data_IF_172949458029
#
_entry.id   IF_172949458029
#
_cell.length_a   1.000
_cell.length_b   1.000
_cell.length_c   1.000
_cell.angle_alpha   90.00
_cell.angle_beta   90.00
_cell.angle_gamma   90.00
#
_symmetry.space_group_name_H-M   'P 1'
#
loop_
_entity.id
_entity.type
_entity.pdbx_description
1 polymer ?
#
# COMPACT_ATOMS: atom_id res chain seq x y z
N UNK A 1 -30.79 10.15 41.21
CA UNK A 1 -29.90 9.03 40.90
C UNK A 1 -29.18 8.70 39.97
N UNK A 2 -27.75 9.31 39.80
CA UNK A 2 -27.10 9.33 38.69
C UNK A 2 -26.98 8.19 37.93
N UNK A 3 -26.86 7.67 36.90
CA UNK A 3 -26.07 6.47 36.02
C UNK A 3 -24.56 6.43 36.29
N UNK A 4 -24.28 5.85 36.94
CA UNK A 4 -22.52 5.67 37.15
C UNK A 4 -22.31 5.04 35.68
N UNK A 5 -21.77 6.37 34.86
CA UNK A 5 -21.15 5.79 33.95
C UNK A 5 -20.42 4.78 33.86
N UNK A 6 -20.24 3.73 33.08
CA UNK A 6 -19.41 2.26 33.48
C UNK A 6 -18.48 2.30 32.70
N UNK A 7 -17.45 3.40 32.31
CA UNK A 7 -16.14 2.94 31.68
C UNK A 7 -15.54 1.44 31.61
N UNK A 8 -15.30 1.35 30.29
CA UNK A 8 -14.77 0.14 29.87
C UNK A 8 -12.93 0.40 30.12
N UNK A 9 -12.21 -0.69 30.76
CA UNK A 9 -11.18 -0.84 30.22
C UNK A 9 -10.80 -0.66 29.03
N UNK A 10 -9.66 0.11 27.99
CA UNK A 10 -9.55 -0.26 27.04
C UNK A 10 -7.83 0.36 26.62
N UNK A 11 -6.88 0.15 25.77
CA UNK A 11 -6.00 0.23 25.81
C UNK A 11 -5.86 1.78 24.68
N UNK A 12 -6.89 1.77 24.11
CA UNK A 12 -7.03 3.05 22.80
C UNK A 12 -7.55 3.57 22.98
N UNK A 13 -6.80 5.78 23.03
CA UNK A 13 -7.73 6.22 23.06
C UNK A 13 -7.21 7.27 22.55
N UNK A 14 -8.39 8.05 21.41
CA UNK A 14 -8.29 9.46 21.03
C UNK A 14 -8.02 10.64 21.95
N UNK A 15 -6.71 11.83 21.65
CA UNK A 15 -6.65 12.37 22.13
C UNK A 15 -6.50 14.07 21.65
N UNK A 16 -6.91 15.41 22.07
CA UNK A 16 -7.14 16.26 21.47
C UNK A 16 -6.12 17.28 22.51
N UNK A 17 -5.31 18.04 22.16
CA UNK A 17 -4.36 18.62 23.09
C UNK A 17 -3.63 19.83 22.80
N UNK A 18 -4.53 21.32 23.19
CA UNK A 18 -4.03 22.27 23.26
C UNK A 18 -2.84 23.09 23.79
N UNK A 19 -2.45 22.59 24.60
CA UNK A 19 -1.35 23.12 25.37
C UNK A 19 -1.68 22.86 26.69
N UNK A 20 -0.63 22.99 27.91
CA UNK A 20 -0.94 22.66 29.19
C UNK A 20 -2.04 24.64 29.57
N UNK A 21 -2.56 23.87 30.43
CA UNK A 21 -3.44 25.61 30.57
C UNK A 21 -2.62 26.58 31.32
N UNK A 22 -2.84 27.70 30.34
CA UNK A 22 -2.32 28.68 30.01
C UNK A 22 -1.12 28.85 29.46
N UNK A 23 -0.41 28.12 28.88
CA UNK A 23 0.89 27.47 28.01
C UNK A 23 0.49 28.00 26.53
N UNK A 24 1.41 27.79 26.54
CA UNK A 24 1.61 27.35 24.25
C UNK A 24 1.68 26.03 24.35
N UNK A 25 1.46 25.78 22.76
CA UNK A 25 1.24 24.29 22.25
C UNK A 25 3.03 23.83 22.11
N UNK A 26 3.64 23.00 23.06
CA UNK A 26 4.93 22.31 22.78
C UNK A 26 5.03 22.00 21.68
N UNK A 27 6.30 22.17 21.16
CA UNK A 27 7.36 21.38 19.25
C UNK A 27 6.66 19.90 19.71
N UNK A 28 7.25 19.64 18.88
CA UNK A 28 6.54 17.76 18.48
C UNK A 28 7.81 16.96 19.17
N UNK A 29 8.96 17.60 19.09
CA UNK A 29 10.07 16.75 20.25
C UNK A 29 9.58 16.80 21.46
N UNK A 30 8.99 17.94 21.87
CA UNK A 30 8.80 17.84 23.23
C UNK A 30 7.52 17.03 23.32
N UNK A 31 6.49 17.22 23.19
CA UNK A 31 5.36 16.62 23.17
C UNK A 31 5.15 15.09 22.26
N UNK A 32 6.63 14.62 21.89
CA UNK A 32 6.76 12.93 21.65
C UNK A 32 7.57 12.69 22.83
N UNK A 33 8.22 13.35 23.69
CA UNK A 33 8.77 13.54 25.06
C UNK A 33 7.32 12.79 25.98
N UNK A 34 6.52 13.82 26.18
CA UNK A 34 5.40 13.85 27.24
C UNK A 34 4.70 12.33 27.20
N UNK A 35 4.42 12.63 25.51
CA UNK A 35 3.51 11.07 25.42
C UNK A 35 4.38 9.82 25.31
N UNK A 36 5.88 9.74 25.10
CA UNK A 36 6.27 8.56 25.65
C UNK A 36 5.78 7.26 26.34
N UNK A 37 6.20 7.84 28.01
CA UNK A 37 5.96 7.10 28.51
C UNK A 37 4.42 6.71 29.17
N UNK A 38 3.60 7.12 28.41
CA UNK A 38 2.23 6.56 28.34
C UNK A 38 1.93 5.94 27.44
N UNK A 39 2.39 5.94 25.54
CA UNK A 39 1.96 5.58 25.04
C UNK A 39 2.65 4.55 24.62
N UNK A 40 2.59 3.13 24.23
CA UNK A 40 3.23 2.33 23.26
C UNK A 40 3.34 2.41 21.83
N UNK A 41 2.46 2.94 21.28
CA UNK A 41 2.01 3.49 19.83
C UNK A 41 1.33 4.63 20.51
N UNK A 42 1.75 5.34 19.21
CA UNK A 42 0.83 6.93 18.89
C UNK A 42 0.82 7.48 17.88
N UNK A 43 -0.05 8.14 17.15
CA UNK A 43 0.17 8.77 15.74
C UNK A 43 -0.95 10.02 16.06
N UNK A 44 0.29 11.16 15.84
CA UNK A 44 -0.69 12.01 15.87
C UNK A 44 -0.22 13.76 15.00
N UNK A 45 -0.97 14.65 14.94
CA UNK A 45 -0.97 15.72 13.85
C UNK A 45 -1.21 16.88 14.39
N UNK A 46 -0.40 18.24 14.22
CA UNK A 46 -0.55 19.54 13.89
C UNK A 46 -2.27 19.91 13.55
N UNK A 47 -3.45 20.59 14.01
CA UNK A 47 -4.07 21.16 13.38
C UNK A 47 -4.73 22.85 13.62
N UNK A 48 -5.60 23.49 12.95
CA UNK A 48 -5.71 24.69 13.68
C UNK A 48 -7.06 24.25 13.28
N UNK A 49 -8.00 24.99 14.73
CA UNK A 49 -9.12 24.69 14.91
C UNK A 49 -9.74 26.01 14.12
N UNK A 50 -10.87 25.77 12.98
CA UNK A 50 -11.21 26.42 12.13
C UNK A 50 -11.87 27.60 12.26
N UNK A 51 -12.77 27.31 13.94
CA UNK A 51 -13.65 28.62 14.81
C UNK A 51 -12.80 29.29 15.30
N UNK A 52 -11.27 29.31 16.06
CA UNK A 52 -10.65 29.49 16.75
C UNK A 52 -9.18 29.80 16.69
N UNK A 53 -9.02 29.32 15.30
CA UNK A 53 -7.23 29.31 14.72
C UNK A 53 -6.19 29.22 16.08
N UNK A 54 -6.51 28.71 16.57
CA UNK A 54 -5.87 27.84 17.72
C UNK A 54 -5.11 26.50 17.25
N UNK A 55 -3.89 26.27 17.42
CA UNK A 55 -3.13 25.11 16.90
C UNK A 55 -3.32 23.86 18.09
N UNK A 56 -3.63 23.00 17.71
CA UNK A 56 -3.44 21.40 18.95
C UNK A 56 -3.26 20.84 18.08
N UNK A 57 -2.41 19.59 18.92
CA UNK A 57 -2.51 17.90 18.58
C UNK A 57 -3.66 17.33 18.84
N UNK A 58 -3.82 16.67 17.91
CA UNK A 58 -4.93 15.73 17.51
C UNK A 58 -4.07 14.49 17.28
N UNK A 59 -4.83 13.15 18.28
CA UNK A 59 -4.36 12.00 17.79
C UNK A 59 -4.58 10.74 18.13
N UNK A 60 -4.18 9.64 17.84
CA UNK A 60 -4.93 8.22 18.81
C UNK A 60 -3.46 7.70 19.58
N UNK A 61 -3.31 6.88 20.65
CA UNK A 61 -2.12 6.59 21.14
C UNK A 61 -3.13 5.05 21.78
N UNK A 62 -2.33 4.06 21.75
CA UNK A 62 -2.44 2.92 22.87
C UNK A 62 -1.20 2.77 24.00
N UNK A 63 -1.88 2.83 24.94
CA UNK A 63 -1.32 2.43 26.08
C UNK A 63 -0.71 1.61 26.97
N UNK A 64 0.51 1.67 27.14
CA UNK A 64 1.53 0.78 27.81
C UNK A 64 0.57 -0.57 28.72
N UNK A 65 -0.11 0.00 29.91
CA UNK A 65 -1.10 -0.61 30.83
C UNK A 65 -2.67 -0.22 30.27
N UNK A 66 -3.88 -1.22 29.98
CA UNK A 66 -4.80 -0.85 30.36
C UNK A 66 -5.39 0.15 31.63
N UNK A 67 -6.22 1.22 31.01
CA UNK A 67 -6.65 1.88 32.25
C UNK A 67 -7.80 2.31 31.78
N UNK A 68 -8.70 2.74 32.71
CA UNK A 68 -10.15 3.37 32.94
C UNK A 68 -9.75 4.78 32.67
N UNK A 69 -10.93 5.40 31.51
CA UNK A 69 -10.52 7.31 31.11
C UNK A 69 -10.19 8.17 32.51
N UNK A 70 -11.32 8.14 33.98
CA UNK A 70 -10.94 8.61 34.96
C UNK A 70 -9.45 8.31 35.40
N UNK A 71 -8.78 7.20 35.37
CA UNK A 71 -7.35 7.46 35.80
C UNK A 71 -6.24 7.44 35.00
N UNK A 72 -6.41 7.83 33.31
CA UNK A 72 -5.65 8.20 32.51
C UNK A 72 -5.87 9.18 32.68
N UNK A 73 -7.08 10.01 32.92
CA UNK A 73 -7.08 12.07 32.72
C UNK A 73 -6.43 12.02 34.49
N UNK A 74 -6.97 11.30 35.73
CA UNK A 74 -5.47 11.74 36.62
C UNK A 74 -4.37 12.05 36.24
N UNK A 75 -3.95 10.78 36.16
CA UNK A 75 -2.47 10.47 35.54
C UNK A 75 -1.75 11.99 34.51
N UNK A 76 -3.07 11.84 33.64
CA UNK A 76 -2.48 13.12 32.82
C UNK A 76 -2.18 14.75 33.51
N UNK A 77 -2.79 14.90 34.70
CA UNK A 77 -3.46 16.18 34.75
C UNK A 77 -2.56 16.23 35.94
N UNK A 78 -0.98 15.17 36.68
CA UNK A 78 0.01 15.16 37.17
C UNK A 78 1.19 15.27 36.48
N UNK A 79 1.11 15.60 34.78
CA UNK A 79 1.92 16.19 34.05
C UNK A 79 2.07 17.07 33.41
N UNK A 80 2.65 17.77 32.63
CA UNK A 80 3.09 18.80 31.73
C UNK A 80 1.56 18.46 30.54
N UNK A 81 0.97 17.34 30.34
CA UNK A 81 -0.26 16.83 29.39
C UNK A 81 -1.89 17.62 30.46
N UNK A 82 -1.35 18.01 31.24
CA UNK A 82 -2.35 18.72 31.89
C UNK A 82 -3.65 19.10 31.11
N UNK A 83 -4.93 18.71 31.27
CA UNK A 83 -5.24 19.22 30.13
C UNK A 83 -5.78 18.87 28.78
N UNK A 84 -5.20 17.23 28.79
CA UNK A 84 -5.39 17.23 27.28
C UNK A 84 -6.94 16.00 27.47
N UNK A 85 -7.98 16.43 26.67
CA UNK A 85 -8.54 15.81 26.19
C UNK A 85 -8.49 14.43 25.68
N UNK A 86 -9.26 13.69 26.72
CA UNK A 86 -8.84 11.49 26.14
C UNK A 86 -10.14 10.84 26.28
N UNK A 87 -10.16 10.53 25.22
CA UNK A 87 -11.78 9.82 25.29
C UNK A 87 -11.23 7.99 24.21
N UNK A 88 -12.03 6.94 25.07
CA UNK A 88 -12.06 5.63 24.58
C UNK A 88 -12.61 5.80 23.04
N UNK A 89 -11.14 5.38 22.22
CA UNK A 89 -11.85 5.21 21.09
C UNK A 89 -12.73 4.04 20.74
N UNK A 90 -13.83 4.35 19.80
CA UNK A 90 -14.61 3.83 19.71
C UNK A 90 -14.64 2.45 18.98
N UNK A 91 -15.16 1.46 19.61
CA UNK A 91 -14.94 -0.23 18.89
C UNK A 91 -15.59 -0.30 18.10
N UNK A 92 -16.73 1.17 17.28
CA UNK A 92 -17.22 1.22 15.88
C UNK A 92 -16.42 2.03 15.07
N UNK A 93 -15.52 2.79 14.91
CA UNK A 93 -14.73 3.08 14.18
C UNK A 93 -13.89 1.54 14.22
N UNK A 94 -14.59 0.53 13.14
CA UNK A 94 -13.51 -0.21 12.67
C UNK A 94 -12.33 0.09 12.17
N UNK A 95 -11.25 -0.09 12.77
CA UNK A 95 -9.82 0.31 12.79
C UNK A 95 -9.15 0.88 11.91
N UNK A 96 -10.03 1.40 10.92
CA UNK A 96 -9.03 1.83 9.94
C UNK A 96 -9.66 3.19 9.53
N UNK A 97 -10.51 3.78 10.68
CA UNK A 97 -10.56 5.26 10.77
C UNK A 97 -9.60 6.06 11.74
N UNK A 98 -8.36 5.60 11.97
CA UNK A 98 -7.37 6.18 12.11
C UNK A 98 -7.67 7.94 11.17
N UNK A 99 -7.81 7.77 9.96
CA UNK A 99 -8.51 8.58 9.15
C UNK A 99 -9.15 10.24 9.71
N UNK A 100 -10.21 9.73 10.61
CA UNK A 100 -11.11 10.45 11.23
C UNK A 100 -10.43 11.80 12.04
N UNK A 101 -9.20 10.91 13.03
CA UNK A 101 -7.90 11.54 13.48
C UNK A 101 -7.12 12.73 12.57
N UNK A 102 -6.93 12.13 11.59
CA UNK A 102 -5.62 12.20 10.69
C UNK A 102 -6.13 13.04 9.43
N UNK A 103 -7.60 14.27 9.82
CA UNK A 103 -8.21 15.09 8.46
C UNK A 103 -7.15 16.03 7.62
N UNK A 104 -7.27 15.90 6.52
CA UNK A 104 -6.09 16.64 5.75
C UNK A 104 -6.89 18.16 5.64
N UNK A 105 -7.88 18.48 6.20
CA UNK A 105 -8.41 19.70 5.89
C UNK A 105 -8.06 21.02 7.01
N UNK A 106 -7.82 20.34 8.37
CA UNK A 106 -7.66 21.23 9.70
C UNK A 106 -5.83 20.74 9.82
N UNK A 107 -5.08 20.05 8.61
CA UNK A 107 -3.91 19.86 9.38
C UNK A 107 -2.83 20.72 9.28
N UNK A 108 -1.86 20.91 9.68
CA UNK A 108 -0.80 22.23 9.29
C UNK A 108 0.85 21.80 9.76
N UNK A 109 0.90 20.32 10.09
CA UNK A 109 2.07 19.60 10.00
C UNK A 109 1.70 18.21 10.52
N UNK A 110 2.72 17.65 10.34
CA UNK A 110 2.34 15.88 10.61
C UNK A 110 1.71 15.16 9.39
N UNK A 111 1.65 13.95 9.62
CA UNK A 111 1.36 13.35 11.02
C UNK A 111 3.04 12.44 10.97
N UNK A 112 3.03 12.63 13.00
CA UNK A 112 4.34 12.03 13.47
C UNK A 112 4.11 10.72 14.32
N UNK A 113 4.42 9.62 13.75
CA UNK A 113 4.25 8.12 14.50
C UNK A 113 5.68 7.51 14.25
N UNK A 114 4.80 6.69 16.38
CA UNK A 114 6.23 6.11 16.60
C UNK A 114 6.09 4.12 16.02
N UNK A 115 5.13 4.17 15.09
CA UNK A 115 4.85 2.72 14.50
C UNK A 115 3.78 3.22 13.97
N UNK A 116 3.45 2.12 12.57
CA UNK A 116 2.80 1.93 11.74
C UNK A 116 1.70 1.46 11.99
N UNK A 117 0.72 2.18 12.30
CA UNK A 117 -0.37 2.02 12.74
C UNK A 117 -1.44 1.29 11.48
N UNK A 118 -0.59 0.72 10.35
CA UNK A 118 -1.38 -0.49 9.47
C UNK A 118 -1.70 -1.72 10.63
N UNK A 119 -2.61 -2.12 10.31
CA UNK A 119 -3.12 -3.77 10.69
C UNK A 119 -2.44 -3.86 10.44
N UNK A 120 -1.53 -5.43 11.32
CA UNK A 120 -1.24 -6.36 10.43
C UNK A 120 -1.57 -7.36 9.27
N UNK A 121 -0.70 -7.19 8.01
CA UNK A 121 -1.61 -7.12 6.62
C UNK A 121 -2.17 -8.68 7.24
N UNK A 122 -3.03 -9.10 6.94
CA UNK A 122 -3.64 -10.78 7.63
C UNK A 122 -3.04 -11.77 6.10
N UNK A 123 -2.33 -12.12 6.54
CA UNK A 123 -1.53 -13.52 6.03
C UNK A 123 -2.32 -14.83 5.73
N UNK A 124 -2.78 -15.21 4.76
CA UNK A 124 -3.12 -16.49 4.90
C UNK A 124 -2.54 -17.80 5.12
N UNK A 125 -3.03 -18.94 5.45
CA UNK A 125 -2.51 -19.76 6.43
C UNK A 125 -1.66 -20.74 5.09
N UNK A 126 -2.15 -20.62 3.89
CA UNK A 126 -0.94 -21.18 2.79
C UNK A 126 0.33 -20.31 2.52
N UNK A 127 0.20 -19.22 2.74
CA UNK A 127 1.37 -18.16 2.54
C UNK A 127 1.97 -18.26 3.36
N UNK A 128 1.81 -18.31 4.84
CA UNK A 128 2.90 -18.19 6.20
C UNK A 128 4.22 -19.41 5.95
N UNK A 129 4.96 -18.62 6.20
CA UNK A 129 6.07 -19.42 5.82
C UNK A 129 6.98 -19.37 4.43
N UNK A 130 5.90 -18.90 3.33
CA UNK A 130 6.57 -19.29 2.52
C UNK A 130 7.94 -18.03 1.81
N UNK A 131 7.70 -16.87 2.59
CA UNK A 131 8.61 -15.67 2.16
C UNK A 131 10.12 -16.66 2.52
N UNK A 132 10.40 -17.16 3.31
CA UNK A 132 11.70 -17.93 3.71
C UNK A 132 11.92 -18.64 2.29
N UNK A 133 11.04 -19.41 1.58
CA UNK A 133 11.11 -20.37 0.88
C UNK A 133 10.93 -20.18 -0.40
N UNK A 134 11.11 -18.94 -0.91
CA UNK A 134 11.32 -18.41 -2.55
C UNK A 134 12.30 -18.65 -3.27
N UNK A 135 11.93 -19.33 -4.64
CA UNK A 135 12.99 -19.43 -5.26
C UNK A 135 13.52 -18.30 -5.58
N UNK A 136 15.06 -18.27 -6.40
CA UNK A 136 16.37 -17.21 -6.20
C UNK A 136 15.72 -16.11 -7.85
N UNK A 137 14.66 -16.94 -8.24
CA UNK A 137 14.06 -15.83 -9.44
C UNK A 137 12.96 -14.91 -8.56
N UNK A 138 12.27 -15.51 -7.62
CA UNK A 138 11.53 -14.74 -7.20
C UNK A 138 11.94 -13.71 -6.03
N UNK A 139 13.08 -13.78 -5.35
CA UNK A 139 13.74 -12.78 -4.93
C UNK A 139 13.92 -11.79 -5.60
N UNK A 140 14.83 -12.30 -6.86
CA UNK A 140 15.39 -11.00 -8.35
C UNK A 140 13.78 -10.27 -8.07
N UNK A 141 13.10 -10.96 -8.44
CA UNK A 141 11.75 -10.23 -8.93
C UNK A 141 10.90 -9.33 -8.02
N UNK A 142 11.27 -9.49 -6.63
CA UNK A 142 10.79 -8.73 -5.54
C UNK A 142 11.76 -7.78 -5.17
N UNK A 143 13.53 -7.80 -5.40
CA UNK A 143 14.30 -6.84 -4.95
C UNK A 143 14.46 -5.68 -6.12
N UNK A 144 13.75 -6.21 -7.31
CA UNK A 144 13.91 -5.02 -8.45
C UNK A 144 12.46 -3.72 -8.21
N UNK A 145 11.59 -3.90 -6.83
CA UNK A 145 11.04 -2.89 -6.62
C UNK A 145 11.58 -1.84 -5.75
N UNK A 146 12.71 -2.11 -5.77
CA UNK A 146 14.01 -0.65 -5.51
C UNK A 146 14.74 -0.02 -6.77
N UNK A 147 14.52 -0.65 -7.44
CA UNK A 147 15.13 -0.40 -9.22
C UNK A 147 14.01 1.05 -9.45
N UNK A 148 15.57 2.25 -10.25
CA UNK A 148 15.09 3.27 -10.71
C UNK A 148 14.47 3.10 -12.18
N UNK A 149 14.15 2.12 -12.62
CA UNK A 149 13.69 2.14 -14.03
C UNK A 149 12.04 2.49 -14.41
N UNK A 150 12.40 3.30 -15.71
CA UNK A 150 10.76 4.34 -15.43
C UNK A 150 10.40 4.15 -16.52
N UNK A 151 10.90 3.24 -17.75
CA UNK A 151 10.57 2.89 -18.70
C UNK A 151 10.43 1.26 -19.17
N UNK A 152 10.86 0.25 -18.68
CA UNK A 152 11.02 -1.22 -19.45
C UNK A 152 9.92 -1.57 -18.35
N UNK A 153 9.23 -2.83 -19.23
CA UNK A 153 8.15 -3.86 -18.36
C UNK A 153 8.89 -4.88 -18.54
N UNK A 154 9.19 -5.51 -17.29
CA UNK A 154 9.76 -6.82 -17.45
C UNK A 154 8.35 -7.70 -17.68
N UNK A 155 8.86 -9.15 -18.43
CA UNK A 155 7.95 -10.25 -18.86
C UNK A 155 8.34 -11.43 -18.61
N UNK A 156 7.93 -12.28 -17.89
CA UNK A 156 8.13 -13.76 -17.76
C UNK A 156 7.67 -14.78 -18.78
N UNK A 157 8.14 -14.79 -19.56
CA UNK A 157 7.36 -16.40 -20.22
C UNK A 157 7.34 -17.87 -19.68
N UNK A 158 6.42 -18.14 -19.10
CA UNK A 158 7.09 -19.85 -17.92
C UNK A 158 6.11 -20.39 -18.80
N UNK A 159 6.29 -21.27 -20.18
CA UNK A 159 5.77 -22.03 -20.66
C UNK A 159 5.00 -23.79 -20.02
N UNK A 160 6.49 -24.03 -19.13
CA UNK A 160 6.19 -25.44 -18.90
C UNK A 160 4.43 -25.38 -17.38
N UNK A 161 4.81 -23.51 -17.07
CA UNK A 161 3.85 -22.88 -15.56
C UNK A 161 4.20 -23.81 -14.31
N UNK A 162 4.05 -23.60 -13.19
CA UNK A 162 3.85 -23.98 -12.20
C UNK A 162 5.39 -23.80 -11.43
N UNK A 163 5.78 -22.60 -11.89
CA UNK A 163 7.12 -22.29 -11.31
C UNK A 163 6.98 -21.15 -10.03
N UNK A 164 5.23 -20.99 -9.92
CA UNK A 164 4.88 -20.11 -8.23
C UNK A 164 5.14 -18.37 -9.15
N UNK A 165 4.50 -17.91 -10.25
CA UNK A 165 4.75 -16.74 -10.25
C UNK A 165 3.46 -16.42 -9.66
N UNK A 166 2.10 -16.72 -9.49
CA UNK A 166 1.20 -16.66 -8.66
C UNK A 166 1.71 -16.12 -7.07
N UNK A 167 2.61 -17.01 -6.72
CA UNK A 167 3.11 -16.62 -5.35
C UNK A 167 3.97 -15.74 -5.22
N UNK A 168 4.87 -15.63 -6.25
CA UNK A 168 5.66 -14.39 -6.00
C UNK A 168 4.98 -12.67 -5.81
N UNK A 169 3.71 -12.80 -6.81
CA UNK A 169 3.04 -11.90 -6.68
C UNK A 169 1.89 -11.58 -5.42
N UNK A 170 1.79 -12.53 -4.64
CA UNK A 170 1.18 -13.05 -3.55
C UNK A 170 2.36 -12.29 -2.17
N UNK A 171 3.45 -12.88 -2.34
CA UNK A 171 4.36 -12.24 -1.39
C UNK A 171 4.86 -11.08 -1.40
N UNK A 172 4.84 -10.30 -2.79
CA UNK A 172 5.20 -8.89 -3.11
C UNK A 172 3.55 -7.91 -2.19
N UNK A 173 3.02 -8.28 -2.51
CA UNK A 173 1.19 -7.79 -2.21
C UNK A 173 1.36 -8.03 -0.40
N UNK A 174 1.78 -9.01 -0.07
CA UNK A 174 1.05 -9.28 1.49
C UNK A 174 2.50 -8.78 2.12
N UNK A 175 3.72 -8.44 2.13
CA UNK A 175 5.01 -8.63 2.73
C UNK A 175 5.46 -7.11 2.12
N UNK A 176 5.39 -7.04 1.08
CA UNK A 176 6.11 -5.37 0.33
C UNK A 176 5.14 -3.79 -0.24
N UNK A 177 4.07 -4.39 0.23
CA UNK A 177 2.85 -3.54 -0.70
C UNK A 177 2.76 -3.57 -1.83
N UNK A 178 3.08 -4.59 -3.03
CA UNK A 178 3.04 -4.32 -3.96
C UNK A 178 1.78 -4.66 -4.64
N UNK A 179 1.58 -4.34 -6.09
CA UNK A 179 0.02 -4.73 -6.32
C UNK A 179 -0.38 -5.59 -7.75
N UNK A 180 -0.33 -6.81 -6.78
CA UNK A 180 -1.15 -8.41 -8.06
C UNK A 180 -2.42 -7.47 -9.15
N UNK A 181 -2.56 -7.22 -9.91
CA UNK A 181 -3.65 -7.03 -10.69
C UNK A 181 -4.37 -8.06 -11.09
N UNK A 182 -5.91 -8.14 -10.81
CA UNK A 182 -6.68 -8.98 -11.48
C UNK A 182 -6.35 -9.31 -12.95
N UNK A 183 -7.00 -10.94 -13.33
CA UNK A 183 -7.20 -10.53 -15.08
C UNK A 183 -8.07 -9.51 -15.41
N UNK A 184 -7.61 -8.81 -15.58
CA UNK A 184 -9.44 -7.76 -16.39
C UNK A 184 -8.55 -7.66 -17.61
N UNK A 185 -9.88 -7.95 -18.39
CA UNK A 185 -9.77 -7.80 -20.23
C UNK A 185 -9.90 -6.58 -20.57
N UNK A 186 -10.11 -5.18 -19.91
CA UNK A 186 -10.47 -4.05 -20.51
C UNK A 186 -9.17 -3.21 -19.71
N UNK A 187 -8.61 -2.20 -20.62
CA UNK A 187 -7.55 -1.67 -20.22
C UNK A 187 -8.36 -0.58 -19.41
N UNK A 188 -9.52 -0.08 -19.83
CA UNK A 188 -9.79 1.04 -18.88
C UNK A 188 -10.44 0.63 -17.47
N UNK A 189 -10.86 -0.54 -17.51
CA UNK A 189 -11.28 -1.13 -15.80
C UNK A 189 -10.18 -1.05 -15.40
N UNK A 190 -8.84 -2.00 -16.27
CA UNK A 190 -7.62 -2.25 -15.33
C UNK A 190 -6.79 -0.83 -15.26
N UNK A 191 -6.92 0.65 -15.70
CA UNK A 191 -6.20 1.43 -15.32
C UNK A 191 -7.35 1.83 -14.13
N UNK A 192 -8.74 1.83 -13.64
CA UNK A 192 -9.81 2.41 -12.89
C UNK A 192 -9.34 1.82 -11.74
N UNK A 193 -8.91 0.29 -11.54
CA UNK A 193 -8.84 -0.58 -10.38
C UNK A 193 -7.55 -0.07 -9.90
N UNK A 194 -6.48 0.00 -10.61
CA UNK A 194 -5.07 0.65 -9.89
C UNK A 194 -5.25 1.84 -9.40
N UNK A 195 -6.18 2.86 -9.85
CA UNK A 195 -6.53 4.37 -9.28
C UNK A 195 -7.04 4.28 -8.10
N UNK A 196 -8.13 3.27 -8.14
CA UNK A 196 -9.36 2.82 -6.47
C UNK A 196 -8.07 2.01 -6.07
N UNK A 197 -7.26 1.43 -6.01
CA UNK A 197 -6.35 0.93 -5.07
C UNK A 197 -5.08 1.85 -4.71
N UNK A 198 -4.78 2.33 -5.02
CA UNK A 198 -3.68 3.67 -4.83
C UNK A 198 -4.17 4.67 -3.78
N UNK A 199 -5.35 5.35 -4.81
CA UNK A 199 -6.38 6.15 -3.65
C UNK A 199 -6.83 5.88 -2.57
N UNK A 200 -7.00 4.14 -2.71
CA UNK A 200 -7.84 3.32 -1.07
C UNK A 200 -6.60 3.40 -0.28
N UNK A 201 -4.99 3.22 -0.98
CA UNK A 201 -4.19 2.84 -0.20
C UNK A 201 -3.53 4.18 0.26
N UNK A 202 -4.01 5.37 -0.48
CA UNK A 202 -3.11 7.08 -0.12
C UNK A 202 -1.57 6.32 -0.52
N UNK A 203 -1.07 5.73 -1.96
CA UNK A 203 0.25 5.08 -2.10
C UNK A 203 0.23 5.94 -2.97
N UNK A 204 1.58 6.63 -3.03
CA UNK A 204 2.62 7.34 -4.21
C UNK A 204 3.79 6.55 -4.93
N UNK A 205 3.53 5.19 -3.69
CA UNK A 205 5.27 4.79 -4.24
C UNK A 205 5.06 3.37 -4.22
N UNK A 206 4.25 3.06 -5.04
CA UNK A 206 4.07 1.51 -5.56
C UNK A 206 5.37 0.31 -6.16
N UNK A 207 6.12 0.15 -4.73
CA UNK A 207 7.47 -0.17 -5.50
C UNK A 207 7.26 -1.68 -6.53
N UNK A 208 6.31 -1.92 -6.57
CA UNK A 208 5.88 -3.38 -7.84
C UNK A 208 5.01 -3.58 -8.13
N UNK A 209 4.29 -3.86 -9.71
CA UNK A 209 3.10 -4.19 -10.21
C UNK A 209 3.26 -5.23 -10.87
N UNK A 210 2.31 -6.22 -10.53
CA UNK A 210 2.14 -7.53 -11.23
C UNK A 210 1.21 -7.35 -12.22
N UNK A 211 1.09 -8.14 -13.41
CA UNK A 211 -0.11 -7.88 -14.01
C UNK A 211 0.08 -9.87 -14.99
N UNK A 212 -0.93 -10.75 -14.49
CA UNK A 212 -1.00 -11.98 -14.97
C UNK A 212 -1.35 -12.07 -16.36
N UNK A 213 -0.89 -12.30 -17.65
CA UNK A 213 -2.21 -12.50 -18.82
C UNK A 213 -2.04 -13.91 -18.76
N UNK A 214 -3.77 -14.01 -18.88
CA UNK A 214 -4.35 -15.52 -18.72
C UNK A 214 -4.14 -15.49 -20.33
N UNK A 215 -4.10 -16.97 -20.51
CA UNK A 215 -3.36 -18.00 -21.51
C UNK A 215 -4.37 -17.57 -22.54
N UNK A 216 -5.97 -17.39 -22.75
CA UNK A 216 -6.36 -16.89 -23.05
C UNK A 216 -6.55 -15.70 -23.94
N UNK A 217 -6.09 -14.27 -23.24
CA UNK A 217 -5.83 -13.35 -23.97
C UNK A 217 -4.63 -13.05 -24.78
N UNK A 218 -3.50 -13.65 -24.62
CA UNK A 218 -2.38 -13.82 -25.41
C UNK A 218 -2.76 -14.63 -26.65
N UNK A 219 -4.02 -15.17 -27.19
CA UNK A 219 -4.71 -15.82 -28.14
C UNK A 219 -5.53 -15.04 -28.93
N UNK A 220 -5.67 -13.84 -28.58
CA UNK A 220 -6.69 -12.53 -28.71
C UNK A 220 -6.27 -11.55 -29.01
N UNK A 221 -5.51 -10.97 -30.37
CA UNK A 221 -4.65 -9.77 -30.22
C UNK A 221 -5.47 -8.22 -30.64
N UNK A 222 -6.61 -8.93 -30.52
CA UNK A 222 -7.64 -7.51 -30.35
C UNK A 222 -7.68 -7.16 -28.91
N UNK A 223 -7.51 -7.87 -27.61
CA UNK A 223 -7.55 -7.57 -26.44
C UNK A 223 -6.28 -7.10 -26.24
N UNK A 224 -4.91 -7.52 -27.22
CA UNK A 224 -3.67 -7.29 -26.23
C UNK A 224 -3.44 -6.27 -26.06
N UNK A 225 -3.47 -5.30 -27.31
CA UNK A 225 -3.10 -3.77 -27.56
C UNK A 225 -3.99 -2.95 -26.70
N UNK A 226 -5.00 -3.28 -26.34
CA UNK A 226 -5.82 -2.47 -24.91
C UNK A 226 -4.79 -2.51 -23.81
N UNK A 227 -4.64 -3.69 -23.68
CA UNK A 227 -4.12 -4.08 -22.13
C UNK A 227 -3.05 -3.78 -22.27
N UNK A 228 -2.20 -3.54 -23.54
CA UNK A 228 -0.99 -3.07 -23.83
C UNK A 228 -0.96 -1.46 -23.40
N UNK A 229 -1.86 -0.65 -23.54
CA UNK A 229 -1.45 0.21 -23.28
C UNK A 229 -2.11 0.70 -22.16
N UNK A 230 -2.89 0.36 -20.77
CA UNK A 230 -2.83 0.04 -19.25
C UNK A 230 -1.10 0.01 -19.11
N UNK A 231 -0.94 -0.97 -19.07
CA UNK A 231 0.77 -1.43 -19.02
C UNK A 231 1.77 -0.06 -19.06
N UNK A 232 1.50 0.52 -20.00
CA UNK A 232 2.09 1.51 -20.38
C UNK A 232 1.41 2.68 -19.26
N UNK A 233 0.56 2.94 -19.55
CA UNK A 233 -0.36 4.13 -18.18
C UNK A 233 0.49 3.79 -17.21
N UNK A 234 0.43 2.08 -16.37
CA UNK A 234 0.85 2.60 -14.97
C UNK A 234 2.46 2.46 -15.10
N UNK A 235 2.80 2.29 -16.17
CA UNK A 235 4.63 2.07 -15.84
C UNK A 235 5.07 3.67 -16.39
N UNK A 236 3.83 4.33 -16.72
CA UNK A 236 4.05 5.63 -16.63
C UNK A 236 4.11 6.81 -15.55
N UNK A 237 2.99 5.81 -14.32
CA UNK A 237 3.04 6.58 -13.17
C UNK A 237 1.43 7.66 -12.59
N UNK A 238 0.91 7.18 -14.55
CA UNK A 238 -0.10 8.27 -14.09
C UNK A 238 -1.63 6.93 -14.67
N UNK A 239 -2.77 7.20 -13.61
CA UNK A 239 -3.86 6.72 -14.07
C UNK A 239 -4.70 7.66 -13.81
N UNK A 240 -5.79 6.99 -14.40
CA UNK A 240 -7.44 7.70 -14.28
C UNK A 240 -8.90 6.97 -13.83
N UNK A 241 -9.53 7.58 -13.86
CA UNK A 241 -11.14 6.81 -13.44
C UNK A 241 -12.14 7.54 -13.86
N UNK A 242 -12.70 7.49 -15.06
CA UNK A 242 -13.66 8.47 -16.00
C UNK A 242 -14.88 7.81 -15.59
N UNK A 243 -15.61 6.93 -14.35
CA UNK A 243 -16.59 6.54 -14.44
C UNK A 243 -17.71 6.91 -13.97
N UNK A 244 -17.79 7.53 -12.95
CA UNK A 244 -18.59 8.58 -11.96
C UNK A 244 -18.19 10.61 -12.07
N UNK A 245 -16.86 10.87 -12.07
CA UNK A 245 -16.15 11.63 -11.97
C UNK A 245 -15.08 11.79 -12.27
N UNK A 246 -14.30 12.17 -12.91
CA UNK A 246 -12.98 12.33 -13.10
C UNK A 246 -12.08 12.29 -12.08
N UNK A 247 -11.87 11.25 -11.88
CA UNK A 247 -10.44 11.13 -11.09
C UNK A 247 -8.97 10.97 -11.22
N UNK A 248 -8.10 11.56 -11.16
CA UNK A 248 -6.64 10.53 -11.52
C UNK A 248 -5.70 11.17 -10.53
N UNK A 249 -4.79 9.99 -10.10
CA UNK A 249 -3.37 9.38 -9.82
C UNK A 249 -2.45 9.43 -10.02
N UNK A 250 -1.12 10.30 -9.64
CA UNK A 250 0.33 10.25 -10.09
C UNK A 250 0.89 9.61 -9.14
N UNK A 251 1.97 9.10 -9.42
CA UNK A 251 2.58 7.99 -8.76
C UNK A 251 3.90 7.53 -8.85
N UNK A 252 4.97 7.06 -8.47
CA UNK A 252 6.43 6.87 -8.65
C UNK A 252 6.54 5.54 -9.50
N UNK A 253 7.21 5.57 -10.61
CA UNK A 253 6.88 4.61 -11.75
C UNK A 253 7.10 3.40 -11.15
N UNK A 254 6.74 1.92 -10.64
CA UNK A 254 6.67 0.87 -10.56
C UNK A 254 7.67 0.49 -11.18
N UNK A 255 8.13 -0.58 -10.47
CA UNK A 255 9.20 -1.93 -11.43
C UNK A 255 7.43 -2.81 -11.78
N UNK A 256 7.61 -3.20 -13.15
CA UNK A 256 6.53 -3.68 -13.90
C UNK A 256 6.58 -5.27 -14.16
N UNK A 257 5.89 -5.93 -13.56
CA UNK A 257 6.15 -7.32 -14.31
C UNK A 257 4.92 -8.03 -14.85
N UNK A 258 5.03 -8.29 -16.27
CA UNK A 258 3.80 -9.28 -16.84
C UNK A 258 4.49 -10.92 -16.74
N UNK A 259 3.56 -11.29 -16.05
CA UNK A 259 3.76 -12.87 -16.18
C UNK A 259 3.06 -13.77 -17.03
N UNK A 260 3.15 -14.16 -17.88
CA UNK A 260 2.67 -15.33 -18.47
C UNK A 260 3.04 -16.48 -19.04
N UNK A 261 2.14 -17.21 -19.83
CA UNK A 261 2.68 -19.05 -19.78
C UNK A 261 3.36 -18.79 -21.36
N UNK A 262 2.87 -18.19 -22.38
CA UNK A 262 2.78 -18.22 -23.80
C UNK A 262 2.79 -16.61 -24.25
N UNK A 263 4.50 -16.72 -25.14
CA UNK A 263 4.68 -15.58 -25.95
C UNK A 263 3.77 -14.93 -26.69
N UNK A 264 3.58 -13.68 -26.80
CA UNK A 264 2.77 -12.92 -27.58
C UNK A 264 3.35 -12.06 -28.84
N UNK A 265 2.69 -11.28 -29.48
CA UNK A 265 2.90 -10.58 -30.34
C UNK A 265 3.66 -8.65 -29.39
N UNK A 266 5.24 -8.70 -29.55
CA UNK A 266 5.50 -7.95 -28.76
C UNK A 266 5.62 -6.46 -30.11
N UNK A 267 4.66 -6.41 -30.79
CA UNK A 267 4.19 -5.09 -31.19
C UNK A 267 3.40 -3.84 -31.44
N UNK A 268 2.85 -4.62 -29.69
CA UNK A 268 1.70 -3.21 -29.44
C UNK A 268 2.90 -2.29 -28.65
N UNK A 269 4.12 -2.60 -27.85
CA UNK A 269 4.67 -1.47 -27.50
C UNK A 269 6.59 -1.78 -28.21
N UNK A 270 7.09 -0.70 -27.98
CA UNK A 270 8.32 -0.34 -28.92
C UNK A 270 9.51 -1.79 -28.27
N UNK A 271 10.16 -1.86 -28.97
CA UNK A 271 11.30 -3.03 -28.25
C UNK A 271 11.96 -2.43 -27.04
N UNK A 272 12.34 -1.32 -27.24
CA UNK A 272 13.15 -1.28 -26.24
C UNK A 272 12.10 -1.25 -24.51
N UNK A 273 11.03 -1.02 -24.79
CA UNK A 273 10.42 -1.04 -23.41
C UNK A 273 10.61 -2.72 -22.81
N UNK A 274 10.56 -3.62 -23.56
CA UNK A 274 10.73 -4.82 -23.03
C UNK A 274 12.15 -6.02 -22.82
N UNK A 275 11.68 -6.59 -21.66
CA UNK A 275 12.66 -7.27 -20.56
C UNK A 275 12.30 -8.68 -20.81
N UNK A 276 12.66 -9.42 -21.43
CA UNK A 276 11.89 -10.89 -21.68
C UNK A 276 12.86 -11.70 -20.63
N UNK A 277 12.28 -12.69 -19.55
CA UNK A 277 12.47 -13.58 -18.75
C UNK A 277 12.06 -15.12 -18.94
N UNK A 278 12.61 -15.98 -18.79
CA UNK A 278 12.20 -17.43 -18.67
C UNK A 278 13.44 -17.78 -17.26
N UNK A 279 12.55 -19.10 -16.62
CA UNK A 279 12.68 -18.85 -15.56
C UNK A 279 13.42 -20.59 -16.17
N UNK A 280 14.93 -20.96 -15.73
CA UNK A 280 15.62 -21.97 -15.90
C UNK A 280 15.53 -23.27 -15.17
N UNK A 281 15.86 -24.27 -15.07
CA UNK A 281 16.11 -25.63 -14.48
C UNK A 281 16.23 -25.33 -12.63
N UNK A 282 17.46 -24.11 -12.59
CA UNK A 282 17.83 -23.86 -11.15
C UNK A 282 16.99 -22.65 -10.74
N UNK A 283 15.82 -22.94 -11.25
CA UNK A 283 14.94 -21.57 -10.53
C UNK A 283 15.53 -20.26 -10.90
N UNK A 284 16.44 -19.59 -11.39
CA UNK A 284 17.64 -18.24 -11.87
C UNK A 284 16.41 -17.59 -12.85
N UNK A 285 16.18 -16.45 -12.85
CA UNK A 285 15.98 -15.88 -14.30
C UNK A 285 17.28 -15.43 -15.25
N UNK A 286 16.73 -16.21 -17.00
CA UNK A 286 17.54 -16.45 -17.59
C UNK A 286 17.09 -15.24 -18.63
N UNK A 287 18.05 -14.32 -19.18
CA UNK A 287 17.03 -13.45 -20.23
C UNK A 287 17.22 -14.08 -21.60
N UNK A 288 16.12 -13.27 -22.12
CA UNK A 288 15.84 -13.70 -23.81
C UNK A 288 15.88 -12.64 -24.72
N UNK A 289 16.47 -12.48 -25.54
CA UNK A 289 16.62 -12.02 -26.81
C UNK A 289 15.01 -12.23 -27.59
N UNK A 290 14.75 -11.23 -28.35
CA UNK A 290 13.37 -11.14 -29.14
C UNK A 290 13.61 -12.07 -29.74
N UNK A 291 14.85 -12.55 -30.64
CA UNK A 291 14.44 -13.62 -31.58
C UNK A 291 13.97 -14.89 -30.60
N UNK A 292 14.41 -15.05 -29.78
CA UNK A 292 13.81 -16.41 -28.80
C UNK A 292 12.49 -16.21 -28.48
N UNK A 293 11.84 -15.10 -28.22
CA UNK A 293 10.67 -14.42 -28.42
C UNK A 293 9.82 -14.85 -29.24
N UNK A 294 10.38 -14.21 -30.25
CA UNK A 294 9.44 -14.51 -31.51
C UNK A 294 9.44 -15.67 -32.24
N UNK A 295 10.37 -16.86 -32.22
CA UNK A 295 9.95 -18.47 -32.47
C UNK A 295 9.04 -18.88 -31.32
N UNK A 296 9.12 -18.40 -30.42
CA UNK A 296 8.12 -18.78 -29.28
C UNK A 296 6.34 -18.42 -29.76
N UNK A 297 6.56 -17.61 -30.45
CA UNK A 297 5.47 -16.73 -31.09
C UNK A 297 4.90 -17.73 -31.94
N UNK A 298 5.98 -17.93 -32.96
CA UNK A 298 5.43 -18.63 -34.67
C UNK A 298 5.10 -19.82 -34.23
N UNK A 299 5.50 -20.43 -32.98
CA UNK A 299 5.24 -21.92 -32.65
C UNK A 299 3.82 -22.47 -32.02
N UNK A 300 2.96 -20.87 -31.26
CA UNK A 300 1.93 -21.04 -31.27
C UNK A 300 1.12 -20.79 -32.52
N UNK A 301 1.04 -20.39 -33.65
CA UNK A 301 1.02 -19.51 -34.69
C UNK A 301 0.28 -20.83 -35.67
N UNK A 302 1.01 -22.20 -35.70
CA UNK A 302 0.89 -23.03 -36.69
C UNK A 302 0.24 -24.16 -35.36
N UNK A 303 -1.41 -24.89 -35.97
CA UNK A 303 -2.36 -25.60 -35.29
C UNK A 303 -1.84 -27.03 -35.93
#
# INVERSE_FOLDING_TARGET
MSKAEHHSQVFIYDFTFFGPKGGDLPDEATFVKLLQPLFKKRIFQREECPTTNKHHYQGRGALFKIKRQPELCRLLNDTELRGMDVRESSNNSKTDDIFYMMKYDTRTDGPWSNKTWKAPVYIPIQYRGLLEKLYPWQHQVLESRHEQDWRTVNCVIDQPGNNGKSTCACMAELHHGGIDLPPIGDHKELTQVVCDILMAKDERKPGIVFVDLPRTLTLEPKKLAPFMIAIEQIKKGHVCDVRNHYRDWWFDSPAMWVFCNHAFDTKYMSKDRWRFWRIDQFKNLRRMTFQEVQNLVSDVSDP
#
